data_IF_006807800257
#
_entry.id   IF_006807800257
#
_cell.length_a   1.000
_cell.length_b   1.000
_cell.length_c   1.000
_cell.angle_alpha   90.00
_cell.angle_beta   90.00
_cell.angle_gamma   90.00
#
_symmetry.space_group_name_H-M   'P 1'
#
loop_
_entity.id
_entity.type
_entity.pdbx_description
1 polymer ?
#
# COMPACT_ATOMS: atom_id res chain seq x y z
N UNK A 1 8.57 -15.73 -16.35
CA UNK A 1 9.54 -16.24 -14.79
C UNK A 1 9.49 -14.83 -14.37
N UNK A 2 8.98 -14.13 -12.92
CA UNK A 2 9.19 -12.82 -12.94
C UNK A 2 10.45 -12.77 -12.74
N UNK A 3 11.65 -11.75 -13.24
CA UNK A 3 12.57 -11.13 -12.49
C UNK A 3 12.60 -10.06 -11.08
N UNK A 4 12.30 -10.48 -10.21
CA UNK A 4 12.13 -9.67 -8.93
C UNK A 4 13.62 -8.23 -9.10
N UNK A 5 14.79 -8.70 -9.92
CA UNK A 5 15.46 -7.58 -10.37
C UNK A 5 14.92 -6.08 -11.28
N UNK A 6 13.98 -6.69 -12.37
CA UNK A 6 13.40 -5.74 -13.13
C UNK A 6 12.23 -5.33 -12.31
N UNK A 7 11.47 -5.84 -11.72
CA UNK A 7 10.09 -5.44 -11.28
C UNK A 7 10.72 -4.35 -10.04
N UNK A 8 11.79 -4.47 -9.40
CA UNK A 8 12.65 -3.62 -8.73
C UNK A 8 13.47 -2.23 -9.26
N UNK A 9 13.43 -2.74 -10.63
CA UNK A 9 13.93 -1.44 -11.61
C UNK A 9 12.60 -0.75 -12.15
N UNK A 10 11.42 -1.34 -12.41
CA UNK A 10 10.56 -0.62 -12.85
C UNK A 10 9.58 0.26 -12.20
N UNK A 11 9.70 -0.49 -10.98
CA UNK A 11 8.99 0.64 -9.75
C UNK A 11 9.66 1.48 -9.47
N UNK A 12 8.44 2.61 -9.47
CA UNK A 12 8.37 3.96 -8.98
C UNK A 12 7.22 4.67 -8.19
N UNK A 13 6.77 5.66 -7.59
CA UNK A 13 6.50 6.53 -6.93
C UNK A 13 5.03 6.71 -7.84
N UNK A 14 4.02 6.22 -7.65
CA UNK A 14 2.64 6.61 -8.84
C UNK A 14 2.04 7.55 -7.62
N UNK A 15 1.37 8.28 -8.22
CA UNK A 15 0.90 10.25 -7.90
C UNK A 15 -0.77 10.19 -8.67
N UNK A 16 -1.04 9.71 -9.27
CA UNK A 16 -2.38 9.19 -10.04
C UNK A 16 -2.81 8.08 -10.33
N UNK A 17 -3.74 7.80 -9.45
CA UNK A 17 -4.72 6.48 -9.84
C UNK A 17 -5.86 6.67 -10.52
N UNK A 18 -6.39 4.98 -10.74
CA UNK A 18 -7.42 5.52 -11.76
C UNK A 18 -8.66 5.08 -10.71
N UNK A 19 -9.84 6.24 -10.41
CA UNK A 19 -10.55 5.68 -9.26
C UNK A 19 -11.75 4.58 -10.13
N UNK A 20 -11.94 4.08 -11.10
CA UNK A 20 -12.97 3.11 -11.28
C UNK A 20 -12.13 1.63 -11.38
N UNK A 21 -10.85 1.63 -11.13
CA UNK A 21 -9.69 0.81 -10.77
C UNK A 21 -9.88 0.10 -9.50
N UNK A 22 -9.92 -0.92 -8.44
CA UNK A 22 -9.80 -1.23 -7.11
C UNK A 22 -8.86 -2.78 -7.06
N UNK A 23 -8.66 -2.89 -5.89
CA UNK A 23 -7.27 -3.75 -6.32
C UNK A 23 -8.33 -4.90 -5.95
N UNK A 24 -8.15 -5.89 -6.38
CA UNK A 24 -9.11 -7.27 -5.96
C UNK A 24 -9.16 -8.19 -4.66
N UNK A 25 -9.62 -8.75 -4.02
CA UNK A 25 -9.37 -9.75 -2.82
C UNK A 25 -8.12 -10.40 -2.91
N UNK A 26 -7.89 -10.96 -3.92
CA UNK A 26 -6.85 -11.76 -4.52
C UNK A 26 -5.05 -11.04 -4.20
N UNK A 27 -5.68 -9.60 -5.23
CA UNK A 27 -4.27 -9.14 -4.68
C UNK A 27 -3.84 -8.47 -3.33
N UNK A 28 -4.67 -8.13 -2.49
CA UNK A 28 -5.22 -7.74 -1.34
C UNK A 28 -4.02 -8.79 -0.66
N UNK A 29 -5.05 -10.34 -0.59
CA UNK A 29 -3.92 -11.34 -0.04
C UNK A 29 -2.81 -11.06 -0.03
N UNK A 30 -2.32 -11.12 -1.38
CA UNK A 30 -1.37 -11.04 -1.81
C UNK A 30 -0.50 -10.18 -0.64
N UNK A 31 -0.67 -8.96 -1.18
CA UNK A 31 -0.24 -7.76 -0.13
C UNK A 31 0.18 -7.94 1.09
N UNK A 32 -0.78 -8.66 1.72
CA UNK A 32 -0.87 -8.70 3.18
C UNK A 32 0.06 -9.76 3.79
N UNK A 33 0.05 -10.81 3.22
CA UNK A 33 0.95 -11.66 3.26
C UNK A 33 2.59 -11.42 2.95
N UNK A 34 2.81 -10.70 2.18
CA UNK A 34 4.10 -10.09 1.90
C UNK A 34 4.57 -9.37 2.56
N UNK A 35 3.34 -8.38 3.24
CA UNK A 35 4.06 -7.99 4.64
C UNK A 35 4.38 -8.33 5.55
N UNK A 36 3.66 -9.72 6.02
CA UNK A 36 3.55 -10.56 7.30
C UNK A 36 4.90 -11.18 7.17
N UNK A 37 5.06 -11.87 5.66
CA UNK A 37 6.81 -12.02 5.31
C UNK A 37 8.03 -11.33 5.73
N UNK A 38 7.57 -9.73 5.28
CA UNK A 38 9.05 -9.28 5.57
C UNK A 38 9.51 -9.47 6.82
N UNK A 39 10.85 -9.73 6.62
CA UNK A 39 11.85 -9.91 7.50
C UNK A 39 12.16 -8.44 8.41
N UNK A 40 11.76 -9.09 10.01
CA UNK A 40 12.41 -8.01 11.04
C UNK A 40 12.60 -8.31 11.93
N UNK A 41 13.77 -7.25 13.07
CA UNK A 41 15.13 -7.69 13.66
C UNK A 41 14.31 -8.65 14.55
N UNK A 42 15.04 -10.02 14.71
CA UNK A 42 14.45 -11.13 15.95
C UNK A 42 13.30 -12.08 15.33
N UNK A 43 12.98 -11.30 14.21
CA UNK A 43 11.44 -11.46 13.92
C UNK A 43 10.88 -11.24 14.80
N UNK A 44 10.80 -10.19 15.12
CA UNK A 44 9.70 -9.29 16.44
C UNK A 44 8.29 -8.71 15.29
N UNK A 45 8.26 -8.67 14.50
CA UNK A 45 7.42 -7.87 13.55
C UNK A 45 6.57 -7.04 14.49
N UNK A 46 7.42 -5.36 15.06
CA UNK A 46 7.46 -4.83 15.96
C UNK A 46 6.32 -3.21 15.23
N UNK A 47 5.43 -3.73 14.22
CA UNK A 47 4.41 -3.16 13.58
C UNK A 47 3.22 -3.57 13.56
N UNK A 48 2.49 -2.47 13.07
CA UNK A 48 0.84 -2.84 13.02
C UNK A 48 0.55 -2.03 11.65
N UNK A 49 -0.26 -2.37 10.76
CA UNK A 49 -0.75 -2.58 9.22
C UNK A 49 -2.26 -1.74 9.05
N UNK A 50 -2.82 -0.65 9.16
CA UNK A 50 -4.14 -0.39 9.27
C UNK A 50 -4.43 -0.06 7.57
N UNK A 51 -5.52 -1.01 6.96
CA UNK A 51 -5.64 -0.89 5.78
C UNK A 51 -7.35 0.02 5.83
N UNK A 52 -7.35 1.34 5.45
CA UNK A 52 -8.55 2.28 5.37
C UNK A 52 -9.04 2.10 3.74
N UNK A 53 -10.24 1.54 4.19
CA UNK A 53 -10.63 1.77 2.43
C UNK A 53 -12.13 2.55 2.88
N UNK A 54 -12.40 3.16 4.21
CA UNK A 54 -13.17 4.05 4.21
C UNK A 54 -13.01 5.34 3.79
N UNK A 55 -13.48 5.74 2.79
CA UNK A 55 -13.28 6.93 2.42
C UNK A 55 -13.61 8.66 2.85
N UNK A 56 -14.35 8.52 3.71
CA UNK A 56 -14.30 9.55 5.22
C UNK A 56 -13.21 9.21 5.66
N UNK A 57 -12.74 8.40 6.19
CA UNK A 57 -11.60 8.57 7.06
C UNK A 57 -10.18 8.89 6.34
N UNK A 58 -10.46 8.01 4.84
CA UNK A 58 -9.16 8.23 4.17
C UNK A 58 -9.19 10.07 3.20
N UNK A 59 -10.00 10.92 3.37
CA UNK A 59 -10.44 12.11 3.19
C UNK A 59 -9.81 13.16 4.49
N UNK A 60 -10.18 12.78 5.93
CA UNK A 60 -9.87 13.30 6.91
C UNK A 60 -8.49 13.18 7.35
N UNK A 61 -7.60 12.04 6.71
CA UNK A 61 -6.13 11.15 6.91
C UNK A 61 -5.38 12.48 5.64
N UNK A 62 -5.85 12.33 4.63
CA UNK A 62 -5.30 13.85 3.36
C UNK A 62 -4.96 14.88 3.64
N UNK A 63 -6.59 15.39 4.58
CA UNK A 63 -6.44 16.78 5.31
C UNK A 63 -5.15 17.34 6.61
N UNK A 64 -5.25 15.98 7.12
CA UNK A 64 -4.99 16.62 8.78
C UNK A 64 -3.46 15.61 8.71
N UNK A 65 -2.91 14.69 7.44
CA UNK A 65 -1.55 14.32 7.75
C UNK A 65 -1.03 14.46 5.98
N UNK A 66 -1.97 13.95 5.03
CA UNK A 66 -1.71 13.89 3.91
C UNK A 66 -1.24 14.99 3.00
N UNK A 67 -0.78 16.51 3.60
CA UNK A 67 -0.52 16.97 3.17
C UNK A 67 -1.31 17.76 1.95
N UNK A 68 -2.89 17.27 1.72
CA UNK A 68 -3.43 17.84 1.18
C UNK A 68 -2.78 16.73 -0.63
N UNK A 69 -2.58 15.66 -0.54
CA UNK A 69 -2.25 15.23 -1.55
C UNK A 69 -3.37 14.20 -2.00
N UNK A 70 -3.99 14.57 -3.50
CA UNK A 70 -4.75 13.91 -4.36
C UNK A 70 -4.71 12.53 -4.54
N UNK A 71 -2.99 11.37 -4.15
CA UNK A 71 -3.46 10.36 -4.11
C UNK A 71 -3.53 9.87 -2.93
N UNK A 72 -3.66 9.87 -1.93
CA UNK A 72 -4.60 9.99 -0.62
C UNK A 72 -5.78 9.34 -0.92
N UNK A 73 -6.65 9.79 -1.62
CA UNK A 73 -8.17 10.39 -1.29
C UNK A 73 -8.61 8.85 -3.19
#
# INVERSE_FOLDING_TARGET
MNNILEEYKWRYATKKFNSEKKISDKEMSVIKEVMRLAPSSYGLQPYEIIIVENDKIRKELCEKAGMNQGSVI
#
